data_IF_718799756259
#
_entry.id   IF_718799756259
#
_cell.length_a   1.000
_cell.length_b   1.000
_cell.length_c   1.000
_cell.angle_alpha   90.00
_cell.angle_beta   90.00
_cell.angle_gamma   90.00
#
_symmetry.space_group_name_H-M   'P 1'
#
loop_
_entity.id
_entity.type
_entity.pdbx_description
1 polymer ?
#
# COMPACT_ATOMS: atom_id res chain seq x y z
N UNK A 1 -18.28 6.80 19.72
CA UNK A 1 -16.83 7.85 18.88
C UNK A 1 -15.74 6.75 18.35
N UNK A 2 -14.83 6.32 19.54
CA UNK A 2 -13.88 5.06 18.98
C UNK A 2 -14.41 4.15 18.00
N UNK A 3 -15.77 3.50 17.89
CA UNK A 3 -15.85 2.36 17.30
C UNK A 3 -16.42 3.20 15.66
N UNK A 4 -16.94 4.18 15.51
CA UNK A 4 -16.68 4.96 14.13
C UNK A 4 -15.35 5.76 14.05
N UNK A 5 -14.60 5.77 14.77
CA UNK A 5 -13.34 6.46 14.52
C UNK A 5 -12.43 5.54 13.82
N UNK A 6 -12.50 4.22 14.09
CA UNK A 6 -11.90 2.82 13.75
C UNK A 6 -12.05 2.52 12.39
N UNK A 7 -13.82 2.91 12.41
CA UNK A 7 -14.29 2.29 10.72
C UNK A 7 -13.54 3.66 9.73
N UNK A 8 -14.11 4.69 10.13
CA UNK A 8 -12.98 6.03 8.90
C UNK A 8 -11.79 5.72 8.83
N UNK A 9 -10.54 5.02 10.10
CA UNK A 9 -9.22 5.06 9.52
C UNK A 9 -8.87 3.73 8.84
N UNK A 10 -10.45 2.51 8.66
CA UNK A 10 -9.94 1.19 8.16
C UNK A 10 -10.73 2.35 6.59
N UNK A 11 -11.50 3.27 6.00
CA UNK A 11 -11.76 3.29 5.10
C UNK A 11 -10.26 4.28 4.40
N UNK A 12 -9.89 5.11 5.25
CA UNK A 12 -8.76 5.68 5.09
C UNK A 12 -7.61 5.05 4.32
N UNK A 13 -7.71 3.84 5.47
CA UNK A 13 -6.70 2.96 4.97
C UNK A 13 -6.69 2.27 3.52
N UNK A 14 -8.22 1.61 3.37
CA UNK A 14 -8.46 1.02 1.84
C UNK A 14 -8.49 2.18 0.67
N UNK A 15 -8.35 3.40 1.02
CA UNK A 15 -8.22 4.61 -0.04
C UNK A 15 -6.60 4.56 -0.74
N UNK A 16 -5.93 4.51 0.76
CA UNK A 16 -4.51 4.96 0.71
C UNK A 16 -4.08 3.39 -0.34
N UNK A 17 -4.73 2.47 0.00
CA UNK A 17 -4.11 0.85 -0.46
C UNK A 17 -4.17 1.73 -2.34
N UNK A 18 -6.08 1.93 -2.56
CA UNK A 18 -6.29 2.15 -3.58
C UNK A 18 -5.03 2.98 -4.39
N UNK A 19 -4.56 3.94 -3.79
CA UNK A 19 -3.52 5.01 -4.28
C UNK A 19 -2.40 4.53 -4.16
N UNK A 20 -1.82 3.42 -3.85
CA UNK A 20 -0.39 2.38 -4.07
C UNK A 20 -0.91 1.84 -5.33
N UNK A 21 -2.03 1.30 -5.21
CA UNK A 21 -2.28 0.30 -6.33
C UNK A 21 -2.36 1.56 -7.50
N UNK A 22 -2.76 2.57 -7.87
CA UNK A 22 -2.96 3.62 -8.56
C UNK A 22 -4.68 3.48 -9.14
N UNK A 23 -5.37 2.57 -8.64
CA UNK A 23 -6.87 2.67 -8.59
C UNK A 23 -7.31 2.74 -7.68
N UNK A 24 -8.20 3.58 -7.36
CA UNK A 24 -8.72 3.98 -6.32
C UNK A 24 -10.49 3.40 -6.35
N UNK A 25 -10.85 2.63 -5.15
CA UNK A 25 -12.37 2.25 -5.57
C UNK A 25 -13.33 2.78 -4.27
N UNK A 26 -13.95 3.83 -4.49
CA UNK A 26 -15.32 4.58 -3.97
C UNK A 26 -16.35 3.13 -3.18
N UNK A 27 -16.74 3.32 -2.47
CA UNK A 27 -17.90 2.21 -1.65
C UNK A 27 -18.96 2.34 -2.56
N UNK A 28 -19.60 3.03 -3.71
CA UNK A 28 -20.17 2.22 -4.82
C UNK A 28 -19.98 1.60 -5.62
N UNK A 29 -18.18 1.32 -5.59
CA UNK A 29 -17.95 0.42 -6.40
C UNK A 29 -17.46 1.15 -7.65
N UNK A 30 -17.45 2.34 -7.85
CA UNK A 30 -17.04 3.18 -9.28
C UNK A 30 -15.48 2.81 -8.73
N UNK A 31 -14.55 3.20 -9.62
CA UNK A 31 -12.89 3.34 -9.94
C UNK A 31 -12.46 4.52 -10.31
N UNK A 32 -11.99 5.02 -9.67
CA UNK A 32 -10.89 6.30 -10.47
C UNK A 32 -9.25 5.46 -11.02
N UNK A 33 -9.14 5.80 -11.91
CA UNK A 33 -7.98 5.03 -12.31
C UNK A 33 -6.98 5.92 -12.69
N UNK A 34 -5.90 6.34 -11.29
CA UNK A 34 -4.95 7.39 -11.48
C UNK A 34 -3.88 7.13 -13.35
N UNK A 35 -3.62 6.24 -13.56
CA UNK A 35 -2.77 6.18 -15.10
C UNK A 35 -3.56 6.74 -15.90
N UNK A 36 -5.10 6.46 -16.15
CA UNK A 36 -5.99 7.06 -16.97
C UNK A 36 -6.43 8.38 -16.54
N UNK A 37 -6.13 9.33 -15.68
CA UNK A 37 -6.66 10.29 -15.23
C UNK A 37 -5.82 11.26 -15.51
N UNK A 38 -4.15 11.20 -15.09
CA UNK A 38 -2.91 11.40 -15.54
C UNK A 38 -2.33 10.98 -16.93
N UNK A 39 -2.48 10.40 -17.74
CA UNK A 39 -2.46 10.31 -19.22
C UNK A 39 -1.56 9.27 -18.84
N UNK A 40 -0.83 8.44 -18.37
CA UNK A 40 0.33 7.48 -17.89
C UNK A 40 0.00 6.10 -18.63
N UNK A 41 0.86 5.10 -18.95
CA UNK A 41 0.87 4.01 -19.37
C UNK A 41 1.27 3.55 -17.93
N UNK A 42 0.32 2.45 -17.51
CA UNK A 42 0.41 1.63 -16.51
C UNK A 42 1.80 0.30 -16.95
N UNK A 43 2.59 0.51 -16.15
CA UNK A 43 3.81 -0.90 -16.49
C UNK A 43 3.37 -2.14 -16.07
N UNK A 44 3.45 -3.36 -17.40
CA UNK A 44 2.88 -4.28 -17.43
C UNK A 44 3.11 -4.47 -16.26
N UNK A 45 2.11 -6.00 -15.19
CA UNK A 45 2.85 -6.26 -14.15
C UNK A 45 4.43 -7.60 -14.35
N UNK A 46 4.81 -7.63 -14.11
CA UNK A 46 6.55 -8.19 -13.42
C UNK A 46 6.02 -9.68 -13.34
N UNK A 47 6.77 -10.53 -13.88
CA UNK A 47 6.60 -12.11 -13.12
C UNK A 47 7.93 -12.07 -12.09
N UNK A 48 7.88 -12.34 -11.41
CA UNK A 48 8.63 -12.69 -10.33
C UNK A 48 9.50 -14.24 -10.06
N UNK A 49 8.06 -15.26 -11.23
CA UNK A 49 8.12 -16.90 -11.51
C UNK A 49 8.72 -17.18 -10.18
N UNK A 50 8.32 -17.43 -8.69
CA UNK A 50 8.17 -17.52 -7.87
C UNK A 50 7.93 -19.11 -7.29
N UNK A 51 6.82 -19.84 -7.82
CA UNK A 51 6.47 -21.10 -8.40
C UNK A 51 8.27 -21.86 -8.87
N UNK A 52 8.52 -21.48 -9.69
CA UNK A 52 9.57 -22.31 -10.50
C UNK A 52 10.29 -23.03 -9.42
N UNK A 53 10.42 -24.21 -9.66
CA UNK A 53 11.06 -25.32 -9.01
C UNK A 53 12.29 -25.64 -9.29
N UNK A 54 12.66 -24.77 -10.42
CA UNK A 54 14.12 -24.81 -10.68
C UNK A 54 15.01 -23.02 -10.89
N UNK A 55 14.64 -22.21 -10.43
CA UNK A 55 14.94 -21.35 -10.54
C UNK A 55 16.22 -20.86 -11.18
N UNK A 56 16.42 -19.87 -12.55
CA UNK A 56 17.98 -19.88 -12.59
C UNK A 56 18.61 -19.10 -11.78
N UNK A 57 20.20 -19.18 -11.01
CA UNK A 57 20.20 -18.50 -10.36
C UNK A 57 20.87 -16.86 -10.37
N UNK A 58 20.27 -16.14 -9.75
CA UNK A 58 20.51 -14.91 -9.53
C UNK A 58 18.96 -14.00 -10.43
N UNK A 59 17.80 -14.94 -10.71
CA UNK A 59 17.13 -14.97 -11.64
C UNK A 59 15.56 -13.93 -10.99
N UNK A 60 15.73 -13.86 -9.40
CA UNK A 60 15.06 -12.77 -8.68
C UNK A 60 15.95 -11.77 -8.08
N UNK A 61 16.92 -11.93 -8.19
CA UNK A 61 17.85 -10.48 -8.22
C UNK A 61 17.65 -9.33 -9.23
N UNK A 62 17.69 -10.29 -10.37
CA UNK A 62 17.98 -9.22 -11.37
C UNK A 62 16.32 -9.01 -11.57
N UNK A 63 15.16 -9.95 -11.59
CA UNK A 63 13.22 -8.90 -11.20
C UNK A 63 13.53 -7.92 -10.40
N UNK A 64 14.24 -7.89 -9.38
CA UNK A 64 14.18 -7.11 -8.05
C UNK A 64 15.08 -5.81 -9.08
N UNK A 65 15.89 -6.03 -9.79
CA UNK A 65 17.07 -4.92 -10.05
C UNK A 65 16.51 -4.02 -11.39
N UNK A 66 15.15 -5.14 -12.12
CA UNK A 66 14.29 -4.47 -13.14
C UNK A 66 13.73 -3.51 -12.85
N UNK A 67 12.76 -3.83 -11.68
CA UNK A 67 11.66 -3.03 -10.99
C UNK A 67 12.34 -1.47 -10.69
N UNK A 68 13.45 -1.94 -9.62
CA UNK A 68 14.10 -0.53 -9.56
C UNK A 68 14.62 0.18 -10.83
N UNK A 69 15.02 0.05 -11.62
CA UNK A 69 15.49 0.82 -12.77
C UNK A 69 14.59 1.17 -13.43
N UNK A 70 13.25 0.43 -13.42
CA UNK A 70 12.24 1.41 -14.57
C UNK A 70 11.50 2.07 -13.26
N UNK A 71 11.36 2.32 -12.49
CA UNK A 71 10.90 3.16 -11.31
C UNK A 71 12.12 4.45 -11.23
N UNK A 72 13.10 3.98 -11.16
CA UNK A 72 14.27 5.28 -11.59
C UNK A 72 13.83 6.16 -13.11
N UNK A 73 13.62 5.18 -14.23
CA UNK A 73 13.47 5.83 -15.51
C UNK A 73 11.95 6.58 -15.69
N UNK A 74 11.10 5.38 -14.82
CA UNK A 74 9.85 6.47 -14.99
C UNK A 74 9.26 7.80 -13.72
N UNK A 75 10.58 8.09 -12.78
CA UNK A 75 10.69 9.20 -11.91
C UNK A 75 11.74 10.30 -12.61
N UNK A 76 12.37 10.24 -13.85
CA UNK A 76 13.25 10.86 -14.72
C UNK A 76 14.01 11.85 -13.67
N UNK A 77 15.10 11.14 -13.06
CA UNK A 77 16.42 11.60 -12.16
C UNK A 77 15.75 11.82 -10.59
N UNK A 78 14.42 11.90 -10.34
CA UNK A 78 14.37 12.42 -9.32
C UNK A 78 15.03 11.22 -8.17
N UNK A 79 15.92 11.88 -6.96
CA UNK A 79 16.05 10.39 -6.94
C UNK A 79 15.20 9.89 -5.56
N UNK A 80 15.19 8.54 -4.66
CA UNK A 80 14.49 8.00 -4.05
C UNK A 80 15.49 7.31 -3.08
N UNK A 81 15.00 6.98 -1.94
CA UNK A 81 15.48 6.26 -0.56
C UNK A 81 16.23 5.14 -1.20
N UNK A 82 14.58 4.32 -1.22
CA UNK A 82 14.17 3.00 -0.90
C UNK A 82 13.15 2.71 -2.07
N UNK A 83 13.12 1.06 -2.55
CA UNK A 83 11.91 0.83 -2.94
C UNK A 83 11.02 0.08 -2.02
N UNK A 84 9.85 -0.06 -1.68
CA UNK A 84 8.86 -0.97 -0.99
C UNK A 84 7.81 -1.29 -1.78
N UNK A 85 7.57 -2.36 -1.06
CA UNK A 85 6.95 -3.64 -1.90
C UNK A 85 5.49 -4.01 -0.89
N UNK A 86 4.47 -3.80 -1.07
CA UNK A 86 3.75 -4.65 -0.34
C UNK A 86 3.20 -5.77 -0.90
N UNK A 87 3.05 -6.76 -0.29
CA UNK A 87 3.21 -8.06 -1.12
C UNK A 87 1.71 -9.11 -0.12
N UNK A 88 1.06 -9.88 -1.14
CA UNK A 88 0.25 -10.73 -0.84
C UNK A 88 0.59 -11.79 0.32
N UNK A 89 0.07 -12.64 1.29
CA UNK A 89 0.48 -13.70 1.75
C UNK A 89 1.89 -14.67 1.14
N UNK A 90 0.57 -15.20 0.26
CA UNK A 90 1.56 -16.27 -1.10
C UNK A 90 2.78 -15.91 -1.72
N UNK A 91 2.84 -14.75 -2.25
CA UNK A 91 4.05 -14.31 -2.50
C UNK A 91 5.38 -13.64 -1.41
N UNK A 92 4.71 -13.55 -0.34
CA UNK A 92 5.56 -13.34 0.74
C UNK A 92 6.00 -14.99 1.07
N UNK A 93 5.75 -15.44 1.29
CA UNK A 93 5.79 -16.91 1.81
C UNK A 93 6.81 -17.68 1.21
N UNK A 94 6.62 -17.78 -0.55
CA UNK A 94 7.27 -18.41 -1.39
C UNK A 94 8.45 -17.32 -1.71
N UNK A 95 8.74 -16.47 -1.42
CA UNK A 95 9.79 -15.24 -1.95
C UNK A 95 10.87 -15.58 -0.51
N UNK A 96 9.99 -15.63 0.99
CA UNK A 96 11.08 -16.38 1.70
C UNK A 96 11.52 -17.58 1.79
N UNK A 97 10.58 -18.13 1.40
CA UNK A 97 11.18 -20.15 1.00
C UNK A 97 12.11 -20.00 -0.72
N UNK A 98 11.85 -19.08 -1.33
CA UNK A 98 13.40 -19.01 -2.57
C UNK A 98 14.54 -19.48 -2.24
N UNK A 99 15.07 -20.41 -3.34
CA UNK A 99 16.48 -20.56 -3.10
C UNK A 99 17.43 -19.57 -2.90
N UNK A 100 17.31 -18.59 -3.85
CA UNK A 100 18.50 -17.54 -3.38
C UNK A 100 18.40 -16.41 -2.44
N UNK A 101 17.20 -16.41 -1.56
CA UNK A 101 17.01 -15.80 -0.17
C UNK A 101 17.25 -16.37 0.76
N UNK A 102 16.83 -17.55 1.12
CA UNK A 102 17.51 -18.57 1.83
C UNK A 102 18.64 -18.63 1.97
N UNK A 103 19.63 -18.94 0.60
CA UNK A 103 21.00 -19.03 0.58
C UNK A 103 21.93 -17.99 0.96
N UNK A 104 21.12 -16.58 0.20
CA UNK A 104 21.71 -15.37 1.06
C UNK A 104 21.63 -15.23 2.84
N UNK A 105 20.75 -15.86 3.70
CA UNK A 105 20.60 -15.41 5.05
C UNK A 105 21.40 -16.99 5.85
N UNK A 106 21.77 -18.04 5.07
CA UNK A 106 22.69 -19.17 5.27
C UNK A 106 23.92 -18.31 5.84
N UNK A 107 24.28 -18.68 6.99
CA UNK A 107 25.85 -18.39 7.40
C UNK A 107 25.89 -16.65 7.91
N UNK A 108 24.70 -15.67 7.39
CA UNK A 108 24.67 -14.49 8.20
C UNK A 108 24.04 -14.31 9.55
N UNK A 109 24.59 -13.50 10.14
CA UNK A 109 24.00 -13.57 12.03
C UNK A 109 22.31 -12.76 11.77
N UNK A 110 22.17 -12.12 10.39
CA UNK A 110 20.88 -11.83 10.07
C UNK A 110 20.10 -12.93 9.91
N UNK A 111 20.03 -14.01 10.14
CA UNK A 111 19.59 -14.92 9.82
C UNK A 111 18.66 -15.35 11.39
N UNK A 112 18.69 -14.35 12.49
CA UNK A 112 17.59 -14.11 13.38
C UNK A 112 16.40 -13.90 12.59
N UNK A 113 16.22 -12.43 11.50
CA UNK A 113 15.18 -11.91 10.91
C UNK A 113 14.63 -12.96 10.02
N UNK A 114 14.60 -14.31 9.93
CA UNK A 114 14.14 -15.29 9.14
C UNK A 114 13.48 -16.08 10.41
N UNK A 115 13.88 -16.40 11.06
CA UNK A 115 13.68 -17.10 12.63
C UNK A 115 12.60 -16.26 13.60
N UNK A 116 12.99 -14.96 14.08
CA UNK A 116 12.13 -13.93 14.75
C UNK A 116 10.38 -13.86 14.21
N UNK A 117 9.87 -13.78 15.13
CA UNK A 117 8.53 -13.49 15.36
C UNK A 117 8.62 -11.79 14.45
N UNK A 118 8.28 -11.77 13.18
CA UNK A 118 8.45 -10.49 12.60
C UNK A 118 7.29 -8.97 13.24
N UNK A 119 6.31 -9.69 14.08
CA UNK A 119 5.41 -8.89 14.95
C UNK A 119 6.00 -8.72 16.31
N UNK A 120 6.62 -7.53 17.11
CA UNK A 120 6.36 -7.38 18.36
C UNK A 120 6.87 -5.98 18.89
N UNK A 121 6.95 -6.05 20.27
CA UNK A 121 7.07 -4.68 20.59
C UNK A 121 8.04 -3.38 19.99
N UNK A 122 8.82 -3.86 19.19
CA UNK A 122 9.68 -3.38 19.03
C UNK A 122 10.11 -3.18 17.07
N UNK A 123 8.82 -3.85 16.93
CA UNK A 123 8.95 -3.85 14.89
C UNK A 123 7.73 -3.94 14.01
N UNK A 124 7.46 -3.92 13.42
CA UNK A 124 6.31 -3.05 13.07
C UNK A 124 4.89 -4.08 13.02
N UNK A 125 3.72 -3.79 12.71
CA UNK A 125 2.81 -4.83 12.84
C UNK A 125 2.66 -5.67 11.90
N UNK A 126 3.31 -5.43 10.73
CA UNK A 126 3.62 -6.77 9.85
C UNK A 126 4.85 -6.98 9.13
N UNK A 127 5.23 -8.30 9.19
CA UNK A 127 6.07 -9.13 8.32
C UNK A 127 6.84 -8.19 7.60
N UNK A 128 8.20 -7.85 7.65
CA UNK A 128 8.77 -7.47 6.78
C UNK A 128 10.79 -7.93 6.58
N UNK A 129 11.15 -7.75 5.49
CA UNK A 129 12.76 -7.83 5.14
C UNK A 129 13.02 -7.01 4.06
N UNK A 130 14.80 -6.73 3.93
CA UNK A 130 15.48 -6.46 2.84
C UNK A 130 15.75 -7.49 2.17
N UNK A 131 15.43 -7.49 0.45
CA UNK A 131 16.20 -8.49 -0.23
C UNK A 131 15.94 -7.71 -1.29
N UNK A 132 17.90 -7.70 -2.34
CA UNK A 132 17.25 -6.96 -3.44
C UNK A 132 17.48 -5.72 -3.62
N UNK A 133 17.28 -4.92 -2.50
CA UNK A 133 17.37 -3.93 -2.55
C UNK A 133 16.06 -2.93 -2.48
N UNK A 134 14.67 -3.74 -2.13
CA UNK A 134 13.45 -3.50 -1.78
C UNK A 134 13.52 -4.06 -0.10
N UNK A 135 12.73 -3.40 -0.14
CA UNK A 135 11.37 -3.74 1.43
C UNK A 135 10.33 -4.29 1.48
N UNK A 136 10.50 -5.80 1.47
CA UNK A 136 9.45 -6.34 1.24
C UNK A 136 8.37 -6.39 2.40
N UNK A 137 6.82 -6.20 2.65
CA UNK A 137 5.96 -5.84 3.44
C UNK A 137 4.94 -6.81 3.23
N UNK A 138 4.73 -7.78 3.94
CA UNK A 138 3.85 -8.60 4.02
C UNK A 138 2.61 -7.77 4.56
N UNK A 139 1.53 -7.54 3.16
CA UNK A 139 0.52 -6.68 3.71
C UNK A 139 -0.68 -7.58 2.70
N UNK A 140 -0.97 -8.80 3.28
CA UNK A 140 -2.32 -9.61 2.78
C UNK A 140 -3.67 -9.12 2.96
N UNK A 141 -4.03 -9.51 2.16
CA UNK A 141 -5.40 -9.40 2.11
C UNK A 141 -5.98 -10.07 3.18
N UNK A 142 -7.00 -8.97 3.81
CA UNK A 142 -8.04 -9.51 5.61
C UNK A 142 -8.49 -10.34 4.56
N UNK A 143 -8.93 -11.80 4.70
CA UNK A 143 -10.05 -12.85 4.15
C UNK A 143 -11.20 -12.39 3.97
N UNK A 144 -11.68 -11.79 3.72
CA UNK A 144 -13.66 -11.45 3.04
C UNK A 144 -13.76 -9.87 3.77
N UNK A 145 -12.60 -9.12 3.67
CA UNK A 145 -12.77 -7.60 3.76
C UNK A 145 -12.36 -6.96 2.55
N UNK A 146 -11.77 -7.34 2.06
CA UNK A 146 -11.25 -6.94 0.56
C UNK A 146 -10.12 -5.98 0.32
N UNK A 147 -9.71 -5.77 2.08
CA UNK A 147 -8.22 -4.96 2.41
C UNK A 147 -7.43 -5.53 2.00
N UNK A 148 -6.43 -4.77 1.17
CA UNK A 148 -4.55 -5.65 1.57
C UNK A 148 -4.53 -5.96 -0.08
N UNK A 149 -3.26 -6.11 -0.48
CA UNK A 149 -2.97 -6.97 -1.49
C UNK A 149 -3.26 -8.20 -1.43
N UNK A 150 -4.08 -8.96 -3.02
CA UNK A 150 -4.39 -10.35 -3.21
C UNK A 150 -3.07 -10.83 -2.79
N UNK A 151 -3.18 -12.33 -2.29
CA UNK A 151 -2.65 -13.05 -2.20
C UNK A 151 -1.13 -14.02 -2.73
N UNK A 152 -1.13 -13.19 -4.25
CA UNK A 152 -0.17 -13.64 -4.92
C UNK A 152 0.36 -12.48 -6.03
N UNK A 153 -0.09 -11.31 -5.65
CA UNK A 153 0.25 -10.00 -6.22
C UNK A 153 1.33 -9.76 -5.22
N UNK A 154 1.84 -8.47 -5.57
CA UNK A 154 2.56 -7.31 -5.21
C UNK A 154 2.81 -5.85 -5.95
N UNK A 155 2.78 -5.10 -5.08
CA UNK A 155 2.81 -3.46 -5.54
C UNK A 155 4.33 -2.85 -5.22
N UNK A 156 4.31 -2.23 -5.90
CA UNK A 156 6.35 -1.18 -5.67
C UNK A 156 5.46 -0.01 -5.60
N UNK A 157 6.54 0.88 -4.85
CA UNK A 157 6.19 2.37 -4.92
C UNK A 157 8.03 2.53 -4.04
N UNK A 158 8.36 4.00 -5.09
CA UNK A 158 9.24 4.37 -4.32
C UNK A 158 9.27 5.20 -2.95
N UNK A 159 10.35 5.02 -1.87
CA UNK A 159 9.85 5.86 -0.96
C UNK A 159 11.75 6.84 -1.25
N UNK A 160 10.66 8.15 -0.32
CA UNK A 160 11.62 9.15 -0.23
C UNK A 160 11.61 10.56 -1.40
N UNK A 161 10.48 10.30 -2.59
CA UNK A 161 10.05 11.14 -3.30
C UNK A 161 9.30 11.99 -2.74
N UNK A 162 9.72 13.33 -2.91
CA UNK A 162 8.95 14.37 -2.45
C UNK A 162 7.69 14.55 -3.18
N UNK A 163 6.32 14.31 -2.21
CA UNK A 163 4.80 14.53 -2.65
C UNK A 163 4.69 13.61 -3.72
N UNK A 164 5.02 12.33 -3.35
CA UNK A 164 4.46 11.40 -4.47
C UNK A 164 3.10 11.09 -3.79
N UNK A 165 2.42 10.58 -2.56
CA UNK A 165 1.52 10.22 -2.37
C UNK A 165 1.12 11.64 -1.53
N UNK A 166 -0.03 11.72 -1.60
CA UNK A 166 -0.96 12.94 -1.20
C UNK A 166 -1.98 12.89 -0.46
N UNK A 167 -2.57 13.08 0.63
CA UNK A 167 -3.98 13.50 0.88
C UNK A 167 -4.74 13.96 0.91
N UNK A 168 -5.63 14.81 0.36
CA UNK A 168 -6.29 16.14 0.11
C UNK A 168 -7.47 16.54 1.09
N UNK A 169 -8.26 17.00 1.75
CA UNK A 169 -8.97 17.17 2.70
C UNK A 169 -10.10 18.07 2.34
N UNK A 170 -11.04 18.12 1.83
CA UNK A 170 -12.08 18.86 2.15
C UNK A 170 -13.01 19.12 2.96
N UNK A 171 -13.93 20.45 3.64
CA UNK A 171 -14.67 20.45 4.45
C UNK A 171 -15.76 19.42 4.33
N UNK A 172 -16.42 19.38 5.67
CA UNK A 172 -17.55 18.79 5.64
C UNK A 172 -18.58 19.69 5.17
N UNK A 173 -19.88 18.84 4.45
CA UNK A 173 -20.92 19.38 3.89
C UNK A 173 -22.16 20.07 4.95
N UNK A 174 -21.58 20.63 6.55
CA UNK A 174 -22.21 21.34 6.97
C UNK A 174 -22.03 22.86 6.55
N UNK A 175 -23.18 23.55 7.21
CA UNK A 175 -24.03 24.98 6.75
C UNK A 175 -22.30 25.57 7.63
N UNK A 176 -21.77 25.50 9.00
CA UNK A 176 -20.71 26.04 9.39
C UNK A 176 -19.80 25.59 8.75
N UNK A 177 -19.20 24.72 8.14
CA UNK A 177 -17.68 24.17 7.27
C UNK A 177 -17.84 24.97 6.18
N UNK A 178 -19.14 25.40 5.55
CA UNK A 178 -18.78 25.82 4.03
C UNK A 178 -17.61 27.29 4.29
N UNK A 179 -16.68 27.22 3.05
CA UNK A 179 -15.44 28.15 3.16
C UNK A 179 -14.62 27.93 4.31
N UNK A 180 -14.50 27.22 4.65
CA UNK A 180 -13.09 26.73 5.57
C UNK A 180 -12.36 25.57 5.23
N UNK A 181 -10.88 25.80 5.68
CA UNK A 181 -10.12 24.72 5.68
C UNK A 181 -10.52 22.94 5.57
N UNK A 182 -10.51 22.43 4.92
CA UNK A 182 -10.73 20.76 5.24
C UNK A 182 -10.12 20.35 6.31
N UNK A 183 -10.36 19.61 6.88
CA UNK A 183 -9.95 18.67 8.27
C UNK A 183 -10.11 17.40 7.78
N UNK A 184 -9.08 16.54 8.40
CA UNK A 184 -9.28 14.84 8.64
C UNK A 184 -10.80 14.18 9.08
N UNK A 185 -11.25 14.75 9.75
CA UNK A 185 -12.28 14.43 10.95
C UNK A 185 -13.12 15.40 10.85
N UNK A 186 -14.35 15.16 10.78
CA UNK A 186 -15.58 16.30 11.47
C UNK A 186 -16.36 15.28 12.13
N UNK A 187 -16.52 15.71 13.79
CA UNK A 187 -17.76 15.21 14.28
C UNK A 187 -19.27 16.59 14.50
N UNK A 188 -19.90 15.94 14.64
CA UNK A 188 -21.14 16.77 15.17
C UNK A 188 -22.26 16.41 15.65
N UNK A 189 -23.34 16.77 16.39
CA UNK A 189 -24.20 16.58 17.45
C UNK A 189 -24.89 17.43 17.81
N UNK A 190 -26.50 16.77 17.42
CA UNK A 190 -27.77 17.45 17.62
C UNK A 190 -28.85 16.64 17.82
N UNK A 191 -30.14 17.54 18.37
CA UNK A 191 -30.80 17.01 18.87
C UNK A 191 -32.01 16.37 18.17
N UNK A 192 -32.33 14.68 18.67
CA UNK A 192 -33.44 14.00 17.79
C UNK A 192 -35.03 15.33 17.78
N UNK A 193 -35.72 15.21 16.44
CA UNK A 193 -36.94 16.07 16.47
C UNK A 193 -38.07 16.03 17.88
N UNK A 194 -38.23 15.19 18.43
CA UNK A 194 -38.58 14.65 19.11
C UNK A 194 -37.66 14.79 20.78
N UNK A 195 -37.06 15.60 20.88
CA UNK A 195 -36.55 15.74 22.24
C UNK A 195 -36.15 13.94 23.19
N UNK A 196 -36.22 13.11 22.60
CA UNK A 196 -35.89 12.17 23.25
C UNK A 196 -34.67 11.56 22.50
N UNK A 197 -33.28 12.48 22.45
CA UNK A 197 -32.08 11.93 22.12
C UNK A 197 -31.29 12.93 21.56
N UNK A 198 -30.20 12.47 21.23
CA UNK A 198 -29.43 13.55 20.57
C UNK A 198 -28.42 12.43 19.27
N UNK A 199 -29.36 12.90 17.83
CA UNK A 199 -28.01 12.35 16.97
C UNK A 199 -26.22 12.87 17.09
N UNK A 200 -25.80 11.71 16.34
CA UNK A 200 -23.66 11.94 16.35
C UNK A 200 -24.21 11.68 14.76
N UNK A 201 -22.92 12.62 14.02
CA UNK A 201 -22.40 12.04 12.97
C UNK A 201 -20.68 12.38 13.07
N UNK A 202 -20.11 11.52 12.10
CA UNK A 202 -18.67 11.83 11.98
C UNK A 202 -18.73 11.53 10.49
N UNK A 203 -17.76 12.28 9.48
CA UNK A 203 -17.64 12.41 8.32
C UNK A 203 -16.39 12.83 8.21
N UNK A 204 -15.60 12.11 6.76
CA UNK A 204 -13.75 12.43 6.48
C UNK A 204 -14.54 12.32 5.00
N UNK A 205 -13.99 13.51 4.27
CA UNK A 205 -13.71 14.31 2.81
C UNK A 205 -12.16 14.18 2.56
N UNK A 206 -12.00 13.13 2.59
CA UNK A 206 -10.35 13.06 2.09
C UNK A 206 -10.10 12.09 0.50
N UNK A 207 -8.99 12.69 -0.43
CA UNK A 207 -8.33 12.20 -1.48
C UNK A 207 -7.28 11.90 -1.34
N UNK A 208 -7.06 10.82 -0.93
CA UNK A 208 -5.58 10.11 -0.88
C UNK A 208 -5.04 9.67 -2.20
N UNK A 209 -3.89 10.32 -3.02
CA UNK A 209 -3.46 9.93 -4.82
C UNK A 209 -1.95 10.04 -4.92
N UNK A 210 -1.56 8.82 -5.63
CA UNK A 210 -0.52 9.11 -6.17
C UNK A 210 -0.11 10.11 -7.41
N UNK A 211 1.04 11.16 -7.25
CA UNK A 211 0.93 12.49 -7.84
C UNK A 211 1.26 12.04 -9.18
N UNK A 212 1.98 11.07 -9.31
CA UNK A 212 2.87 10.34 -10.25
C UNK A 212 3.06 8.97 -10.74
N UNK A 213 1.80 8.07 -11.19
CA UNK A 213 1.24 7.01 -11.04
C UNK A 213 2.00 6.01 -11.65
N UNK A 214 2.44 6.93 -12.85
CA UNK A 214 3.75 5.55 -13.49
C UNK A 214 4.61 4.80 -12.96
N UNK A 215 5.21 5.39 -11.74
CA UNK A 215 6.20 4.82 -11.02
C UNK A 215 5.45 3.28 -10.17
N UNK A 216 4.55 3.59 -9.88
CA UNK A 216 3.73 2.33 -9.27
C UNK A 216 3.94 1.25 -10.23
N UNK A 217 4.17 0.01 -9.53
CA UNK A 217 4.10 -1.32 -10.28
C UNK A 217 4.03 -2.25 -10.10
N UNK A 218 3.27 -3.46 -10.55
CA UNK A 218 2.20 -4.67 -10.14
C UNK A 218 3.52 -5.85 -9.98
N UNK A 219 3.20 -6.84 -9.26
CA UNK A 219 4.06 -8.18 -9.55
C UNK A 219 2.86 -8.55 -9.34
N UNK A 220 3.28 -10.58 -10.03
CA UNK A 220 2.37 -11.76 -9.86
C UNK A 220 3.55 -12.36 -9.01
N UNK A 221 3.29 -13.70 -8.59
CA UNK A 221 4.34 -15.14 -8.46
C UNK A 221 4.30 -15.70 -9.60
N UNK A 222 3.47 -15.65 -10.88
CA UNK A 222 3.37 -16.61 -12.05
C UNK A 222 2.93 -15.68 -12.87
#
# INVERSE_FOLDING_TARGET
IAANTSDMDLTEEHARLGAITGIITYADGSTLNLFTEFGVAQVAEVDFDLDNATPADGALRLAATKVIRAQKKALGAVPFTEVHAFVGDTFFDQLLTHKEVRDTYKGWSEAQILRESYIGKNRSENPMFEFGGIVWENYGEIDGEGVGIPTTKARFFPIGVPNLFKTYQSPADYIETVNTLGQRLYAKQWPMPNDKGINGELQMNELQLCTRPGVLMGARNT
#
